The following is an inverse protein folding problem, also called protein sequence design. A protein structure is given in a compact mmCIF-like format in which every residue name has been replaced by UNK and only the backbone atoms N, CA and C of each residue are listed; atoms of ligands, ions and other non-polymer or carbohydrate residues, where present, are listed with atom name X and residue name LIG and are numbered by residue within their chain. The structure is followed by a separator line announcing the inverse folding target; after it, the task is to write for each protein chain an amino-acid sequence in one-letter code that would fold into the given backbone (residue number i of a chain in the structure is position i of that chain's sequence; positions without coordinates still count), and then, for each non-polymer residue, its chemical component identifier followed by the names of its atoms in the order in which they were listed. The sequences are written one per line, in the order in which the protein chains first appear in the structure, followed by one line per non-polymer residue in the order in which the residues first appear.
data_IF_532198558428
#
_entry.id   IF_532198558428
#
_cell.length_a   1.000
_cell.length_b   1.000
_cell.length_c   1.000
_cell.angle_alpha   90.00
_cell.angle_beta   90.00
_cell.angle_gamma   90.00
#
_symmetry.space_group_name_H-M   'P 1'
#
loop_
_entity.id
_entity.type
_entity.pdbx_description
1 polymer ?
#
# COMPACT_ATOMS: atom_id res chain seq x y z
N UNK A 1 12.03 18.19 -30.94
CA UNK A 1 13.89 17.72 -31.29
C UNK A 1 14.04 15.84 -31.46
N UNK A 2 14.79 15.41 -31.88
CA UNK A 2 14.77 13.78 -31.88
C UNK A 2 15.73 13.31 -30.99
N UNK A 3 15.33 12.19 -30.25
CA UNK A 3 16.00 11.25 -29.52
C UNK A 3 15.58 9.60 -30.23
N UNK A 4 17.06 8.92 -29.66
CA UNK A 4 16.20 7.06 -29.77
C UNK A 4 16.06 6.86 -28.24
N UNK A 5 15.34 6.10 -28.07
CA UNK A 5 14.80 5.21 -27.15
C UNK A 5 14.78 3.74 -27.25
N UNK A 6 15.37 2.44 -26.89
CA UNK A 6 15.29 0.97 -27.25
C UNK A 6 14.88 1.27 -28.97
N UNK A 7 16.31 1.96 -29.71
CA UNK A 7 16.01 1.63 -30.92
C UNK A 7 14.79 2.35 -31.82
N UNK A 8 14.09 3.04 -31.39
CA UNK A 8 12.65 3.87 -31.67
C UNK A 8 13.32 4.96 -31.26
N UNK A 9 13.02 5.44 -32.95
CA UNK A 9 13.52 7.29 -32.88
C UNK A 9 11.98 8.25 -32.36
N UNK A 10 11.93 9.15 -31.64
CA UNK A 10 11.04 9.45 -30.67
C UNK A 10 11.48 11.24 -30.77
N UNK A 11 9.84 11.91 -31.34
CA UNK A 11 9.87 12.94 -31.54
C UNK A 11 9.55 13.50 -29.80
N UNK A 12 10.25 14.71 -29.52
CA UNK A 12 10.64 15.44 -28.15
C UNK A 12 9.70 16.49 -28.22
N UNK A 13 8.76 17.04 -27.11
CA UNK A 13 7.98 18.44 -27.53
C UNK A 13 9.23 19.06 -26.52
N UNK A 14 8.93 20.16 -26.84
CA UNK A 14 9.65 21.23 -26.01
C UNK A 14 8.83 21.05 -24.29
N UNK A 15 10.12 21.09 -23.38
CA UNK A 15 9.99 20.84 -21.92
C UNK A 15 9.33 19.67 -21.59
N UNK A 16 9.75 18.80 -22.27
CA UNK A 16 9.32 17.53 -22.45
C UNK A 16 10.92 16.52 -21.47
N UNK A 17 10.52 15.96 -20.34
CA UNK A 17 10.93 14.92 -19.93
C UNK A 17 11.33 13.64 -20.68
N UNK A 18 12.60 12.87 -20.59
CA UNK A 18 12.54 11.52 -21.04
C UNK A 18 11.61 10.60 -20.84
N UNK A 19 10.87 10.70 -19.32
CA UNK A 19 9.84 9.87 -19.26
C UNK A 19 8.80 10.19 -19.89
N UNK A 20 8.78 11.47 -19.96
CA UNK A 20 7.23 11.72 -20.87
C UNK A 20 7.52 11.51 -22.41
N UNK A 21 8.25 11.64 -22.97
CA UNK A 21 8.36 11.42 -24.22
C UNK A 21 8.13 9.96 -24.68
N UNK A 22 8.91 9.00 -23.51
CA UNK A 22 9.13 7.71 -23.46
C UNK A 22 7.05 7.11 -23.55
N UNK A 23 6.83 7.35 -22.82
CA UNK A 23 5.15 7.40 -22.12
C UNK A 23 4.62 7.70 -23.35
N UNK A 24 3.99 9.04 -24.11
CA UNK A 24 3.62 8.90 -24.90
C UNK A 24 4.12 8.15 -26.24
N UNK A 25 5.02 7.67 -26.24
CA UNK A 25 5.19 6.93 -27.39
C UNK A 25 5.16 5.22 -27.04
N UNK A 26 4.57 4.59 -26.06
CA UNK A 26 4.15 3.54 -25.55
C UNK A 26 5.42 3.34 -25.24
N UNK A 27 6.01 3.46 -24.31
CA UNK A 27 7.49 2.74 -23.67
C UNK A 27 6.99 3.24 -22.46
N UNK A 28 6.66 2.39 -21.52
CA UNK A 28 6.32 2.13 -19.87
C UNK A 28 7.66 2.21 -19.22
N UNK A 29 7.96 3.35 -18.82
CA UNK A 29 9.01 3.32 -17.52
C UNK A 29 8.19 3.63 -16.79
N UNK A 30 8.45 2.53 -15.59
CA UNK A 30 7.39 3.09 -14.09
C UNK A 30 8.34 4.16 -13.37
N UNK A 31 7.54 4.67 -12.31
CA UNK A 31 8.09 5.43 -11.36
C UNK A 31 7.22 5.63 -10.22
N UNK A 32 7.61 5.94 -9.35
CA UNK A 32 7.06 6.19 -7.93
C UNK A 32 6.90 7.33 -7.39
N UNK A 33 7.69 8.17 -7.23
CA UNK A 33 7.58 9.70 -7.30
C UNK A 33 7.22 10.74 -8.18
N UNK A 34 6.77 10.41 -9.30
CA UNK A 34 7.03 11.07 -10.41
C UNK A 34 4.86 11.17 -10.71
N UNK A 35 4.33 12.17 -10.93
CA UNK A 35 3.11 12.13 -11.12
C UNK A 35 2.59 13.22 -12.05
N UNK A 36 2.01 13.23 -13.26
CA UNK A 36 2.00 14.38 -14.36
C UNK A 36 1.34 15.67 -13.66
N UNK A 37 1.72 17.07 -14.10
CA UNK A 37 1.58 18.50 -13.44
C UNK A 37 1.70 18.40 -11.54
N UNK A 38 2.50 17.05 -11.09
CA UNK A 38 2.67 17.63 -9.86
C UNK A 38 4.54 17.60 -9.61
N UNK A 39 5.06 18.86 -8.67
CA UNK A 39 6.02 18.49 -8.44
C UNK A 39 6.41 17.34 -8.04
N UNK A 40 8.21 17.32 -8.00
CA UNK A 40 8.28 16.18 -7.41
C UNK A 40 9.80 16.50 -7.47
N UNK A 41 11.16 15.67 -6.85
CA UNK A 41 12.63 15.41 -7.05
C UNK A 41 12.74 13.23 -7.33
N UNK A 42 13.64 13.77 -8.16
CA UNK A 42 13.89 11.91 -8.32
C UNK A 42 14.37 10.85 -7.28
N UNK A 43 13.73 11.04 -6.44
CA UNK A 43 13.92 10.00 -5.34
C UNK A 43 14.07 8.70 -5.08
N UNK A 44 12.83 8.62 -5.85
CA UNK A 44 12.31 6.79 -5.51
C UNK A 44 13.72 5.86 -6.85
N UNK A 45 14.24 6.49 -7.80
CA UNK A 45 14.97 6.21 -9.13
C UNK A 45 14.37 4.63 -9.55
N UNK A 46 13.08 4.52 -9.55
CA UNK A 46 12.43 3.95 -10.01
C UNK A 46 12.45 3.97 -12.12
N UNK A 47 12.63 5.21 -12.54
CA UNK A 47 12.47 5.75 -13.31
C UNK A 47 13.84 5.58 -14.41
N UNK A 48 14.88 5.05 -13.39
CA UNK A 48 16.00 4.88 -13.90
C UNK A 48 16.07 4.45 -15.41
N UNK A 49 17.19 5.29 -16.83
CA UNK A 49 17.41 4.52 -17.54
C UNK A 49 18.78 4.64 -18.35
N UNK A 50 19.43 4.44 -19.02
CA UNK A 50 20.85 4.29 -19.37
C UNK A 50 21.06 5.26 -20.38
N UNK A 51 22.27 6.29 -20.31
CA UNK A 51 22.43 7.19 -21.37
C UNK A 51 23.55 6.08 -22.27
N UNK A 52 23.17 6.06 -23.65
CA UNK A 52 23.93 5.12 -24.42
C UNK A 52 25.69 5.52 -24.55
N UNK A 53 25.21 7.47 -25.05
CA UNK A 53 26.85 8.21 -24.89
C UNK A 53 27.71 7.91 -24.13
N UNK A 54 27.48 8.05 -23.18
CA UNK A 54 28.53 8.32 -21.54
C UNK A 54 28.44 7.15 -20.68
N UNK A 55 27.43 6.34 -21.13
CA UNK A 55 27.17 4.69 -19.93
C UNK A 55 26.96 5.30 -18.04
N UNK A 56 25.89 6.87 -18.35
CA UNK A 56 25.22 7.25 -17.15
C UNK A 56 24.30 6.60 -16.89
N UNK A 57 23.99 6.15 -15.81
CA UNK A 57 22.37 5.89 -15.38
C UNK A 57 21.69 7.35 -14.85
N UNK A 58 20.63 7.85 -15.66
CA UNK A 58 19.99 8.77 -15.28
C UNK A 58 18.92 8.58 -14.82
N UNK A 59 17.88 9.28 -13.74
CA UNK A 59 16.33 9.51 -13.95
C UNK A 59 15.88 9.94 -15.11
N UNK A 60 14.63 9.56 -15.55
CA UNK A 60 14.32 9.55 -16.92
C UNK A 60 13.52 10.74 -16.47
N UNK A 61 12.40 11.20 -15.59
CA UNK A 61 11.21 11.69 -14.88
C UNK A 61 11.96 13.58 -14.46
N UNK A 62 12.94 13.79 -14.74
CA UNK A 62 13.50 15.07 -14.61
C UNK A 62 14.47 15.46 -15.44
N UNK A 63 15.17 14.66 -16.57
CA UNK A 63 16.38 14.83 -17.13
C UNK A 63 15.72 15.47 -18.57
N UNK A 64 15.83 16.55 -18.58
CA UNK A 64 15.78 16.99 -20.41
C UNK A 64 16.77 16.37 -21.25
N UNK A 65 15.99 15.55 -22.30
CA UNK A 65 16.58 15.06 -23.54
C UNK A 65 17.69 16.31 -24.46
N UNK A 66 18.10 15.94 -24.98
CA UNK A 66 19.22 16.30 -25.81
C UNK A 66 19.08 16.20 -27.25
N UNK A 67 19.31 16.76 -28.59
CA UNK A 67 19.28 16.25 -29.91
C UNK A 67 19.88 15.24 -30.07
N UNK A 68 19.60 14.01 -30.93
CA UNK A 68 20.81 12.77 -30.88
C UNK A 68 20.83 12.19 -29.56
N UNK A 69 20.54 12.46 -28.44
CA UNK A 69 20.28 11.31 -27.30
C UNK A 69 19.72 9.69 -27.29
N UNK A 70 20.87 8.92 -27.00
CA UNK A 70 20.23 7.51 -27.53
C UNK A 70 20.17 6.87 -25.63
N UNK A 71 19.08 6.65 -25.31
CA UNK A 71 18.35 5.79 -24.48
C UNK A 71 18.45 4.23 -24.40
N UNK A 72 18.30 3.99 -23.12
CA UNK A 72 17.99 2.38 -23.30
C UNK A 72 17.35 2.30 -21.73
N UNK A 73 16.04 1.83 -22.19
CA UNK A 73 15.01 1.71 -21.05
C UNK A 73 15.05 0.20 -20.32
N UNK A 74 15.75 -0.45 -21.08
CA UNK A 74 15.04 -1.89 -20.68
C UNK A 74 16.40 -2.90 -20.89
N UNK A 75 17.47 -2.74 -20.95
CA UNK A 75 19.00 -3.60 -20.44
C UNK A 75 18.82 -4.09 -18.93
N UNK A 76 19.61 -5.38 -19.08
CA UNK A 76 19.53 -5.75 -17.66
C UNK A 76 20.17 -5.22 -16.43
N UNK A 77 20.93 -3.94 -17.05
CA UNK A 77 21.41 -3.15 -16.10
C UNK A 77 20.53 -2.38 -15.14
N UNK A 78 19.65 -1.81 -16.56
CA UNK A 78 18.67 -0.90 -16.23
C UNK A 78 17.56 -1.71 -14.65
N UNK A 79 17.07 -3.05 -15.69
CA UNK A 79 16.09 -3.79 -14.60
C UNK A 79 17.09 -4.18 -13.51
N UNK A 80 18.54 -3.97 -13.15
CA UNK A 80 18.88 -4.75 -11.73
C UNK A 80 18.69 -3.47 -11.14
N UNK A 81 19.03 -2.16 -11.65
CA UNK A 81 18.97 -1.28 -10.49
C UNK A 81 17.43 -0.63 -10.55
N UNK A 82 16.74 -0.64 -11.35
CA UNK A 82 15.04 -0.66 -10.75
C UNK A 82 14.60 -1.71 -9.73
N UNK A 83 15.01 -2.85 -9.91
CA UNK A 83 14.81 -4.11 -8.76
C UNK A 83 15.32 -3.97 -7.55
N UNK A 84 16.67 -3.30 -7.47
CA UNK A 84 17.26 -2.57 -6.23
C UNK A 84 16.63 -1.43 -5.87
N UNK A 85 15.89 -0.15 -6.57
CA UNK A 85 15.05 0.45 -5.74
C UNK A 85 13.70 0.46 -5.45
N UNK A 86 13.39 -0.53 -5.87
CA UNK A 86 11.95 -1.72 -5.38
C UNK A 86 12.06 -1.79 -4.35
N UNK A 87 13.14 -2.71 -4.37
CA UNK A 87 13.89 -3.46 -2.69
C UNK A 87 13.83 -2.27 -1.75
N UNK A 88 14.48 -1.37 -2.09
CA UNK A 88 15.09 -0.38 -0.52
C UNK A 88 13.53 0.22 -0.57
N UNK A 89 13.15 0.71 -1.40
CA UNK A 89 11.36 0.81 -1.25
C UNK A 89 10.76 0.13 -0.11
N UNK A 90 10.79 -1.06 -0.57
CA UNK A 90 10.14 -2.08 0.04
C UNK A 90 10.72 -2.10 1.89
N UNK A 91 11.75 -1.74 2.29
CA UNK A 91 12.61 -2.03 2.95
C UNK A 91 12.01 -0.87 4.66
N UNK A 92 11.64 0.43 3.10
CA UNK A 92 10.65 1.55 4.14
C UNK A 92 9.17 0.83 4.38
N UNK A 93 8.70 0.47 3.59
CA UNK A 93 7.88 -0.17 3.49
C UNK A 93 6.94 -1.06 4.60
N UNK A 94 6.76 -0.75 5.25
CA UNK A 94 6.26 -1.76 6.58
C UNK A 94 4.49 -1.60 6.33
N UNK A 95 3.79 -2.76 6.44
CA UNK A 95 2.09 -3.04 5.85
C UNK A 95 1.85 -4.77 5.71
N UNK A 96 1.00 -4.42 5.95
CA UNK A 96 0.11 -5.84 5.22
C UNK A 96 -0.73 -5.24 4.47
N UNK A 97 -0.47 -5.49 3.35
CA UNK A 97 -1.46 -5.57 2.19
C UNK A 97 -2.84 -6.48 2.18
N UNK A 98 -2.76 -7.72 2.58
CA UNK A 98 -3.97 -7.95 3.08
C UNK A 98 -4.12 -8.40 3.99
N UNK A 99 -4.56 -8.86 5.33
CA UNK A 99 -5.58 -9.53 6.21
C UNK A 99 -4.68 -10.78 6.23
N UNK A 100 -3.48 -11.25 7.07
CA UNK A 100 -3.59 -12.77 7.00
C UNK A 100 -4.93 -13.65 7.55
N UNK A 101 -5.65 -13.25 7.86
CA UNK A 101 -7.14 -14.08 8.45
C UNK A 101 -7.78 -14.20 7.42
N UNK A 102 -7.86 -13.56 6.11
CA UNK A 102 -8.53 -13.04 5.08
C UNK A 102 -7.84 -14.13 4.19
N UNK A 103 -6.67 -13.89 4.13
CA UNK A 103 -5.82 -15.01 3.30
C UNK A 103 -6.01 -16.38 3.58
N UNK A 104 -5.93 -16.71 4.37
CA UNK A 104 -6.25 -17.99 5.01
C UNK A 104 -7.30 -19.10 5.13
N UNK A 105 -8.77 -17.99 5.18
CA UNK A 105 -9.91 -18.73 5.25
C UNK A 105 -10.27 -19.59 4.17
N UNK A 106 -10.61 -20.49 4.16
CA UNK A 106 -10.75 -21.75 3.00
C UNK A 106 -12.29 -21.57 2.31
N UNK A 107 -12.73 -21.00 3.05
CA UNK A 107 -14.46 -20.14 2.91
C UNK A 107 -14.41 -19.01 1.71
N UNK A 108 -13.08 -17.93 1.51
CA UNK A 108 -12.91 -17.15 1.51
C UNK A 108 -13.82 -15.76 1.92
N UNK A 109 -14.11 -16.14 3.24
CA UNK A 109 -14.91 -15.04 3.82
C UNK A 109 -13.46 -13.89 4.55
N UNK A 110 -13.74 -12.37 3.91
CA UNK A 110 -12.98 -11.14 4.11
C UNK A 110 -13.20 -10.87 5.35
N UNK A 111 -12.49 -11.92 6.53
CA UNK A 111 -12.59 -11.54 8.08
C UNK A 111 -12.30 -10.14 8.40
N UNK A 112 -11.35 -9.67 7.91
CA UNK A 112 -10.51 -8.20 8.38
C UNK A 112 -12.12 -7.00 7.67
N UNK A 113 -12.22 -7.15 7.10
CA UNK A 113 -14.21 -6.58 6.60
C UNK A 113 -15.44 -6.94 7.76
N UNK A 114 -15.63 -8.22 7.80
CA UNK A 114 -16.53 -8.48 8.59
C UNK A 114 -16.49 -8.34 9.99
N UNK A 115 -15.20 -7.78 10.72
CA UNK A 115 -14.33 -7.63 12.11
C UNK A 115 -14.93 -6.49 11.98
N UNK A 116 -14.62 -5.35 10.92
CA UNK A 116 -15.08 -4.25 10.79
C UNK A 116 -16.24 -3.86 10.96
N UNK A 117 -16.87 -4.49 10.24
CA UNK A 117 -18.48 -4.06 10.48
C UNK A 117 -19.00 -4.72 12.08
N UNK A 118 -18.33 -5.75 12.74
CA UNK A 118 -19.19 -6.15 13.81
C UNK A 118 -18.52 -4.94 15.22
N UNK A 119 -17.33 -4.56 14.70
CA UNK A 119 -16.60 -3.43 15.66
C UNK A 119 -17.41 -2.15 15.42
N UNK A 120 -17.98 -1.41 14.70
CA UNK A 120 -18.61 -0.43 14.05
C UNK A 120 -20.49 -0.98 14.21
N UNK A 121 -20.90 -2.01 15.20
CA UNK A 121 -21.92 -2.50 15.12
C UNK A 121 -22.76 -2.67 14.69
N UNK A 122 -22.27 -2.90 13.33
CA UNK A 122 -23.10 -2.73 11.88
C UNK A 122 -23.15 -4.65 11.42
N UNK A 123 -24.06 -5.32 12.58
CA UNK A 123 -23.97 -6.62 12.68
C UNK A 123 -24.83 -7.24 11.07
N UNK A 124 -25.59 -6.43 10.82
CA UNK A 124 -25.99 -7.40 9.19
C UNK A 124 -25.44 -7.55 8.34
N UNK A 125 -24.59 -6.20 7.91
CA UNK A 125 -23.65 -6.09 6.86
C UNK A 125 -22.55 -7.27 7.40
N UNK A 126 -22.49 -7.65 8.71
CA UNK A 126 -21.27 -8.58 9.22
C UNK A 126 -21.68 -9.88 8.66
N UNK A 127 -23.41 -10.29 8.69
CA UNK A 127 -23.69 -11.66 8.51
C UNK A 127 -24.04 -11.86 7.48
N UNK A 128 -24.34 -10.79 6.09
CA UNK A 128 -24.67 -10.93 4.74
C UNK A 128 -23.08 -11.20 4.47
N UNK A 129 -21.79 -11.20 4.63
CA UNK A 129 -20.82 -11.33 4.55
C UNK A 129 -20.30 -12.78 4.87
N UNK A 130 -20.72 -13.10 6.08
CA UNK A 130 -20.61 -14.35 6.33
C UNK A 130 -21.27 -15.50 5.81
N UNK A 131 -22.34 -15.13 5.28
CA UNK A 131 -23.55 -15.91 4.57
C UNK A 131 -23.58 -16.00 2.89
N UNK A 132 -22.29 -15.40 2.73
CA UNK A 132 -21.90 -15.00 0.89
C UNK A 132 -20.73 -16.07 1.25
N UNK A 133 -19.90 -16.35 2.29
CA UNK A 133 -19.15 -17.47 2.44
C UNK A 133 -19.20 -18.82 2.99
N UNK A 134 -20.46 -19.16 3.74
CA UNK A 134 -20.80 -20.19 3.98
C UNK A 134 -21.92 -20.32 3.17
N UNK A 135 -21.99 -21.73 3.26
CA UNK A 135 -23.47 -22.33 2.73
C UNK A 135 -24.61 -22.53 4.05
N UNK A 136 -23.61 -22.86 5.23
CA UNK A 136 -24.27 -23.41 7.32
C UNK A 136 -23.64 -22.33 7.90
N UNK A 137 -23.88 -20.92 7.84
CA UNK A 137 -22.98 -20.44 8.53
C UNK A 137 -23.26 -20.71 10.24
N UNK A 138 -23.96 -21.09 10.73
CA UNK A 138 -24.06 -21.47 12.19
C UNK A 138 -23.14 -22.32 12.19
N UNK A 139 -23.07 -23.50 11.86
CA UNK A 139 -22.12 -25.00 11.59
C UNK A 139 -20.74 -24.87 11.22
N UNK A 140 -20.55 -24.07 10.00
CA UNK A 140 -19.73 -24.04 9.54
C UNK A 140 -17.84 -24.15 10.27
N UNK A 141 -17.80 -22.95 11.14
CA UNK A 141 -17.14 -22.67 12.18
C UNK A 141 -16.19 -23.71 13.18
N UNK A 142 -17.72 -24.54 13.36
CA UNK A 142 -17.11 -26.01 14.44
C UNK A 142 -16.11 -26.49 14.50
N UNK A 143 -16.08 -27.84 13.28
CA UNK A 143 -15.13 -28.44 12.41
C UNK A 143 -13.86 -27.79 12.09
N UNK A 144 -13.99 -26.31 12.22
CA UNK A 144 -12.78 -25.77 10.79
C UNK A 144 -11.43 -25.83 12.16
N UNK A 145 -10.26 -25.58 11.89
CA UNK A 145 -9.46 -25.76 12.32
C UNK A 145 -8.63 -24.45 12.67
N UNK A 146 -9.49 -23.09 12.75
CA UNK A 146 -9.36 -22.05 12.47
C UNK A 146 -7.62 -21.16 11.99
N UNK A 147 -7.37 -21.40 10.82
CA UNK A 147 -6.23 -20.49 10.44
C UNK A 147 -6.78 -19.60 10.48
N UNK A 148 -7.47 -18.99 10.49
CA UNK A 148 -7.80 -17.30 10.35
C UNK A 148 -7.38 -16.96 12.23
N UNK A 149 -7.48 -17.57 12.62
CA UNK A 149 -7.50 -17.34 14.35
C UNK A 149 -5.24 -17.45 14.45
N UNK A 150 -5.33 -18.97 13.88
CA UNK A 150 -3.97 -18.74 13.60
C UNK A 150 -2.49 -17.99 13.03
N UNK A 151 -3.22 -17.63 11.85
CA UNK A 151 -2.24 -16.39 11.28
C UNK A 151 -2.82 -14.94 11.99
N UNK A 152 -3.68 -14.59 12.93
CA UNK A 152 -4.26 -13.89 13.46
C UNK A 152 -2.81 -12.83 14.26
N UNK A 153 -2.65 -11.33 13.65
CA UNK A 153 -1.58 -10.46 13.97
C UNK A 153 -1.72 -10.49 15.27
N UNK A 154 -2.88 -9.81 16.36
CA UNK A 154 -2.94 -10.19 17.12
C UNK A 154 -2.30 -11.07 18.60
N UNK A 155 -2.47 -12.33 18.00
CA UNK A 155 -1.88 -13.58 18.30
C UNK A 155 -0.77 -13.58 18.63
N UNK A 156 0.11 -12.52 17.90
CA UNK A 156 1.91 -12.62 18.01
C UNK A 156 2.07 -11.01 19.31
N UNK A 157 0.83 -10.65 20.14
CA UNK A 157 1.07 -9.32 20.87
C UNK A 157 0.56 -9.74 22.65
N UNK A 158 -0.32 -10.46 22.23
CA UNK A 158 -1.31 -11.19 23.63
C UNK A 158 -2.05 -12.22 22.61
N UNK A 159 -2.96 -12.13 22.19
CA UNK A 159 -4.13 -13.51 21.98
C UNK A 159 -5.20 -13.08 20.67
N UNK A 160 -4.56 -14.32 19.97
CA UNK A 160 -5.46 -13.75 18.89
C UNK A 160 -7.10 -13.19 18.92
N UNK A 161 -7.84 -13.03 18.11
CA UNK A 161 -9.31 -12.54 17.67
C UNK A 161 -9.63 -13.90 17.83
N UNK A 162 -11.02 -14.02 18.70
CA UNK A 162 -11.46 -14.92 18.65
C UNK A 162 -12.76 -15.21 17.63
N UNK A 163 -12.58 -15.33 16.16
CA UNK A 163 -13.30 -15.08 14.98
C UNK A 163 -14.22 -16.05 15.42
N UNK A 164 -13.77 -17.27 15.12
CA UNK A 164 -14.99 -18.38 15.18
C UNK A 164 -16.14 -18.28 15.92
N UNK A 165 -15.79 -17.94 17.31
CA UNK A 165 -17.05 -16.88 18.36
C UNK A 165 -17.77 -16.12 17.99
N UNK A 166 -16.94 -14.82 17.19
CA UNK A 166 -17.60 -13.78 16.89
C UNK A 166 -18.67 -14.11 15.69
N UNK A 167 -18.10 -15.01 14.59
CA UNK A 167 -18.60 -15.40 13.52
C UNK A 167 -20.01 -16.07 14.15
N UNK A 168 -20.18 -16.95 14.93
CA UNK A 168 -21.61 -17.74 15.84
C UNK A 168 -22.05 -16.88 16.74
N UNK A 169 -21.75 -15.68 17.26
CA UNK A 169 -22.13 -14.65 17.88
C UNK A 169 -23.39 -13.41 17.20
N UNK A 170 -22.16 -13.22 15.90
CA UNK A 170 -23.53 -12.34 14.79
C UNK A 170 -24.63 -13.16 14.04
N UNK A 171 -24.38 -14.87 13.98
CA UNK A 171 -25.27 -15.48 13.03
C UNK A 171 -26.27 -15.61 14.27
N UNK A 172 -26.10 -15.78 15.19
CA UNK A 172 -27.11 -16.01 16.31
C UNK A 172 -28.11 -14.81 16.49
N UNK A 173 -27.77 -13.65 15.93
CA UNK A 173 -28.46 -12.40 15.90
C UNK A 173 -29.37 -12.37 15.61
N UNK A 174 -29.59 -13.56 14.03
CA UNK A 174 -29.97 -13.22 13.01
C UNK A 174 -30.45 -14.70 12.39
N UNK A 175 -32.35 -14.39 11.62
CA UNK A 175 -32.86 -15.60 10.88
C UNK A 175 -31.69 -15.48 9.44
N UNK A 176 -30.96 -16.44 9.58
CA UNK A 176 -29.78 -16.19 8.16
C UNK A 176 -30.60 -16.81 7.01
N UNK A 177 -31.60 -17.69 7.04
CA UNK A 177 -32.52 -17.77 5.88
C UNK A 177 -33.17 -16.73 4.77
N UNK A 178 -33.07 -15.30 6.37
CA UNK A 178 -33.74 -13.42 5.62
C UNK A 178 -32.87 -13.01 5.29
N UNK A 179 -31.65 -13.25 5.80
CA UNK A 179 -30.75 -12.01 5.12
C UNK A 179 -29.58 -11.87 3.97
N UNK A 180 -29.86 -11.33 3.06
CA UNK A 180 -29.16 -11.24 1.74
C UNK A 180 -27.96 -11.56 1.94
N UNK A 181 -26.61 -12.39 0.75
CA UNK A 181 -25.89 -12.69 0.71
C UNK A 181 -24.89 -11.57 0.34
N UNK A 182 -23.63 -10.94 1.12
CA UNK A 182 -22.90 -10.04 0.02
C UNK A 182 -21.82 -10.51 -0.30
N UNK A 183 -21.36 -10.41 -1.50
CA UNK A 183 -20.06 -10.54 -2.36
C UNK A 183 -18.95 -10.61 -1.07
N UNK A 184 -17.97 -11.37 -1.26
CA UNK A 184 -17.00 -11.25 -0.49
C UNK A 184 -15.51 -11.29 -1.06
N UNK A 185 -15.06 -9.93 -1.05
CA UNK A 185 -13.66 -9.54 -1.78
C UNK A 185 -12.96 -10.63 -2.13
N UNK A 186 -12.36 -10.85 -3.67
CA UNK A 186 -11.42 -11.75 -4.36
C UNK A 186 -10.34 -11.31 -3.88
N UNK A 187 -9.39 -12.19 -3.28
CA UNK A 187 -8.16 -11.67 -2.77
C UNK A 187 -7.39 -12.63 -4.03
N UNK A 188 -7.01 -11.38 -4.78
CA UNK A 188 -5.57 -12.12 -5.86
C UNK A 188 -4.54 -12.21 -5.27
N UNK A 189 -4.28 -13.78 -4.87
CA UNK A 189 -2.97 -14.01 -4.17
C UNK A 189 -1.54 -14.31 -4.94
N UNK A 190 -1.74 -13.80 -6.35
CA UNK A 190 -0.34 -13.74 -7.11
C UNK A 190 0.08 -12.21 -6.82
N UNK A 191 -0.32 -11.24 -6.77
CA UNK A 191 -0.01 -10.13 -6.33
C UNK A 191 0.85 -10.08 -5.12
N UNK A 192 1.61 -8.79 -5.45
CA UNK A 192 2.81 -8.96 -4.24
C UNK A 192 2.40 -8.69 -2.61
N UNK A 193 2.64 -9.23 -1.72
CA UNK A 193 1.70 -8.98 -0.96
C UNK A 193 3.44 -8.33 0.38
N UNK A 194 3.33 -7.23 0.66
CA UNK A 194 4.16 -6.57 1.73
C UNK A 194 3.58 -6.96 2.88
N UNK A 195 4.42 -7.38 4.04
CA UNK A 195 4.66 -7.77 5.25
C UNK A 195 4.78 -6.76 6.29
N UNK A 196 3.71 -6.73 7.49
CA UNK A 196 4.32 -6.31 8.86
C UNK A 196 5.81 -6.79 9.64
N UNK A 197 5.67 -7.90 9.48
CA UNK A 197 7.10 -8.61 9.83
C UNK A 197 6.76 -9.10 11.49
N UNK A 198 7.31 -9.48 12.05
CA UNK A 198 7.52 -9.19 13.54
C UNK A 198 7.53 -8.00 14.52
N UNK A 199 6.93 -8.04 15.47
CA UNK A 199 6.70 -6.99 16.66
C UNK A 199 7.74 -6.88 17.61
N UNK A 200 8.09 -5.18 18.29
CA UNK A 200 9.22 -5.17 18.51
C UNK A 200 8.51 -5.15 19.99
N UNK A 201 9.00 -5.15 21.26
CA UNK A 201 7.84 -5.17 22.59
C UNK A 201 7.40 -3.79 23.18
N UNK A 202 8.25 -2.18 22.44
CA UNK A 202 7.64 -1.33 22.29
C UNK A 202 6.04 -1.26 21.48
N UNK A 203 6.04 -2.16 20.05
CA UNK A 203 5.26 -1.84 19.77
C UNK A 203 3.92 -3.15 19.78
N UNK A 204 4.76 -3.95 20.73
CA UNK A 204 3.13 -4.77 21.07
C UNK A 204 2.71 -4.07 22.62
N UNK A 205 3.04 -3.27 23.13
CA UNK A 205 3.02 -2.64 24.29
C UNK A 205 1.71 -1.68 23.81
N UNK A 206 1.97 -0.47 22.84
CA UNK A 206 1.73 0.47 21.96
C UNK A 206 0.15 0.01 21.72
N UNK A 207 0.38 -1.26 20.58
CA UNK A 207 -0.76 -2.14 20.38
C UNK A 207 -1.93 -2.35 21.30
N UNK A 208 -1.41 -2.76 22.75
CA UNK A 208 -2.20 -3.10 23.60
C UNK A 208 -3.11 -1.91 24.13
N UNK A 209 -2.42 -0.99 24.15
CA UNK A 209 -3.03 0.55 24.61
C UNK A 209 -4.09 0.91 23.69
N UNK A 210 -3.72 0.59 22.57
CA UNK A 210 -4.53 1.83 21.41
C UNK A 210 -5.44 1.14 20.94
N UNK A 211 -5.66 -0.46 21.19
CA UNK A 211 -6.65 -1.06 19.56
C UNK A 211 -7.20 -1.57 20.90
N UNK A 212 -8.59 -1.08 21.24
CA UNK A 212 -9.83 -1.14 22.26
C UNK A 212 -11.15 -1.15 21.74
N UNK A 213 -11.03 -2.03 20.55
CA UNK A 213 -12.64 -2.64 19.67
C UNK A 213 -13.26 -3.79 20.52
N UNK A 214 -14.46 -3.73 20.11
CA UNK A 214 -15.06 -4.82 20.69
C UNK A 214 -14.42 -6.11 20.30
N UNK A 215 -14.00 -6.55 19.06
CA UNK A 215 -13.17 -7.68 18.52
C UNK A 215 -11.76 -8.00 19.06
N UNK A 216 -11.34 -6.44 19.55
CA UNK A 216 -9.88 -6.66 19.75
C UNK A 216 -8.90 -6.51 18.67
N UNK A 217 -9.79 -6.76 17.29
CA UNK A 217 -8.53 -6.47 15.99
C UNK A 217 -8.44 -5.34 15.36
N UNK A 218 -6.75 -5.96 15.24
CA UNK A 218 -5.71 -4.37 14.96
C UNK A 218 -5.96 -3.63 13.52
N UNK A 219 -7.28 -4.27 12.96
CA UNK A 219 -7.78 -3.90 11.55
C UNK A 219 -6.32 -3.77 10.97
N UNK A 220 -5.48 -4.77 10.73
CA UNK A 220 -4.19 -4.68 9.97
C UNK A 220 -4.25 -4.84 8.26
N UNK A 221 -4.65 -4.94 7.66
CA UNK A 221 -4.89 -4.70 6.57
C UNK A 221 -5.13 -3.28 5.96
N UNK A 222 -4.26 -3.13 4.87
CA UNK A 222 -4.02 -1.74 3.84
C UNK A 222 -5.20 -1.25 3.58
N UNK A 223 -6.05 -0.46 3.99
CA UNK A 223 -7.14 0.15 3.43
C UNK A 223 -6.92 0.90 1.55
N UNK A 224 -5.43 1.37 1.41
CA UNK A 224 -4.87 2.17 0.30
C UNK A 224 -4.68 1.09 -0.57
N UNK A 225 -5.14 -0.16 -0.48
CA UNK A 225 -4.68 -1.06 -1.18
C UNK A 225 -4.66 -0.61 -3.00
N UNK A 226 -5.89 -0.90 -3.04
CA UNK A 226 -6.63 -1.00 -4.16
C UNK A 226 -5.83 -0.57 -5.65
N UNK A 227 -5.90 0.75 -5.33
CA UNK A 227 -4.50 1.39 -6.36
C UNK A 227 -2.81 1.48 -6.27
N UNK A 228 -2.29 0.37 -5.11
CA UNK A 228 -1.23 0.60 -4.90
C UNK A 228 0.04 0.41 -5.90
N UNK A 229 0.50 1.16 -6.62
CA UNK A 229 1.86 1.32 -7.41
C UNK A 229 2.54 0.75 -7.14
N UNK A 230 3.07 0.39 -5.81
CA UNK A 230 4.46 -0.40 -5.38
C UNK A 230 4.24 -1.95 -5.32
N UNK A 231 2.75 -2.22 -5.13
CA UNK A 231 2.51 -3.51 -5.08
C UNK A 231 2.06 -4.24 -6.53
N UNK A 232 1.64 -3.12 -7.66
CA UNK A 232 1.47 -3.95 -8.82
C UNK A 232 2.96 -3.96 -9.58
N UNK A 233 3.77 -2.94 -9.70
CA UNK A 233 5.55 -3.03 -9.72
C UNK A 233 6.14 -4.05 -9.60
N UNK A 234 6.10 -4.20 -8.10
CA UNK A 234 6.72 -5.78 -7.40
C UNK A 234 6.28 -6.49 -7.92
N UNK A 235 4.98 -6.94 -7.85
CA UNK A 235 4.63 -7.95 -8.74
C UNK A 235 4.68 -7.85 -10.10
N UNK A 236 5.26 -6.92 -10.86
CA UNK A 236 5.60 -7.49 -12.06
C UNK A 236 6.87 -7.62 -12.33
N UNK A 237 7.76 -6.74 -11.54
CA UNK A 237 9.48 -7.59 -11.19
C UNK A 237 9.59 -8.92 -10.58
N UNK A 238 8.76 -9.80 -10.53
CA UNK A 238 8.33 -10.95 -9.95
C UNK A 238 9.31 -11.16 -8.18
N UNK A 239 8.99 -9.65 -7.52
CA UNK A 239 9.76 -9.37 -5.97
C UNK A 239 8.43 -10.42 -5.71
N UNK A 240 8.73 -11.43 -4.76
CA UNK A 240 7.78 -11.98 -3.96
C UNK A 240 8.42 -12.05 -2.57
N UNK A 241 9.60 -11.49 -1.99
CA UNK A 241 10.09 -11.33 -0.32
C UNK A 241 11.18 -10.59 -1.30
N UNK A 242 11.13 -9.62 -0.34
CA UNK A 242 12.55 -8.16 -0.30
C UNK A 242 13.60 -8.79 -0.27
N UNK A 243 14.79 -8.49 -0.74
CA UNK A 243 16.01 -8.75 -0.07
C UNK A 243 16.80 -8.08 0.94
N UNK A 244 16.23 -6.94 0.78
CA UNK A 244 16.60 -6.00 2.20
C UNK A 244 15.60 -6.63 3.51
N UNK A 245 16.23 -6.39 4.64
CA UNK A 245 15.02 -6.12 6.16
C UNK A 245 14.74 -5.09 5.89
N UNK A 246 13.10 -4.91 6.61
CA UNK A 246 12.41 -3.48 7.06
C UNK A 246 13.39 -2.81 7.91
N UNK A 247 13.39 -1.65 7.57
CA UNK A 247 14.42 -0.70 8.14
C UNK A 247 13.36 0.68 9.15
N UNK A 248 12.38 0.35 8.57
CA UNK A 248 11.42 1.28 9.22
C UNK A 248 11.46 1.47 10.40
N UNK A 249 11.95 2.71 11.41
CA UNK A 249 10.93 2.43 12.67
C UNK A 249 9.84 3.58 13.07
N UNK A 250 9.22 3.14 12.12
CA UNK A 250 7.92 4.58 12.33
C UNK A 250 6.87 3.18 13.00
N UNK A 251 6.09 4.14 13.25
CA UNK A 251 4.95 3.62 14.23
C UNK A 251 4.12 2.70 13.27
N UNK A 252 3.91 1.52 13.55
CA UNK A 252 2.81 0.73 12.54
C UNK A 252 1.47 0.54 12.68
N UNK A 253 0.18 0.77 12.06
CA UNK A 253 -0.76 1.05 12.70
C UNK A 253 -1.44 1.90 12.70
N UNK A 254 -0.54 3.00 13.14
CA UNK A 254 -0.73 4.40 13.43
C UNK A 254 -1.67 4.98 12.62
N UNK A 255 -2.39 5.40 12.31
CA UNK A 255 -3.71 6.03 11.75
C UNK A 255 -3.94 7.24 11.67
N UNK A 256 -3.35 8.14 11.57
CA UNK A 256 -3.67 9.70 11.68
C UNK A 256 -4.29 9.87 10.74
N UNK A 257 -5.69 10.89 11.55
CA UNK A 257 -6.52 11.80 10.21
C UNK A 257 -5.99 12.64 10.36
N UNK A 258 -6.09 13.61 9.11
CA UNK A 258 -5.41 14.63 8.66
C UNK A 258 -6.34 15.73 8.51
N UNK A 259 -7.37 15.84 7.78
CA UNK A 259 -8.54 16.59 7.74
C UNK A 259 -9.81 15.32 7.11
N UNK A 260 -11.06 15.99 7.20
CA UNK A 260 -12.12 15.24 6.44
C UNK A 260 -11.92 13.95 6.13
N UNK A 261 -12.07 13.39 5.05
CA UNK A 261 -12.03 11.77 4.56
C UNK A 261 -10.49 11.32 5.00
N UNK A 262 -9.41 12.39 4.87
CA UNK A 262 -7.91 11.93 4.46
C UNK A 262 -7.27 11.27 5.67
N UNK A 263 -6.45 10.66 5.87
CA UNK A 263 -5.57 9.44 6.54
C UNK A 263 -4.38 9.18 5.95
N UNK A 264 -3.14 9.73 6.96
CA UNK A 264 -1.95 8.96 6.82
C UNK A 264 -1.56 8.12 7.87
N UNK A 265 -0.60 7.17 7.13
CA UNK A 265 -0.24 5.99 7.74
C UNK A 265 1.46 5.66 7.67
N UNK A 266 1.81 6.23 8.29
CA UNK A 266 3.20 6.75 8.15
C UNK A 266 4.25 5.76 8.00
N UNK A 267 4.21 4.40 8.29
CA UNK A 267 4.73 3.81 8.20
C UNK A 267 4.43 2.56 6.75
N UNK A 268 3.96 3.30 6.22
CA UNK A 268 3.42 2.74 4.77
C UNK A 268 4.33 4.06 3.86
N UNK A 269 4.39 4.25 3.91
CA UNK A 269 5.42 5.77 3.15
C UNK A 269 6.27 5.68 2.70
N UNK A 270 6.70 5.18 1.31
CA UNK A 270 8.07 5.60 0.76
C UNK A 270 8.95 7.10 0.88
N UNK A 271 8.55 8.26 1.05
CA UNK A 271 8.95 9.53 1.26
C UNK A 271 9.20 9.82 -0.03
N UNK A 272 8.58 9.19 -1.32
CA UNK A 272 8.72 9.78 -2.23
C UNK A 272 8.56 11.54 -2.28
N UNK A 273 7.76 12.31 -0.95
CA UNK A 273 7.89 14.05 -1.26
C UNK A 273 6.75 14.44 -2.12
N UNK A 274 5.87 13.52 -2.55
CA UNK A 274 4.91 13.91 -3.44
C UNK A 274 3.85 14.97 -2.56
N UNK A 275 3.23 14.26 -1.57
CA UNK A 275 2.54 14.93 -0.36
C UNK A 275 3.28 16.29 -0.11
N UNK A 276 4.71 16.36 0.17
CA UNK A 276 5.66 17.38 0.82
C UNK A 276 5.29 18.59 -0.30
N UNK A 277 5.81 18.23 -1.84
CA UNK A 277 6.14 18.91 -2.46
C UNK A 277 5.06 19.41 -3.36
N UNK A 278 3.90 18.96 -3.07
CA UNK A 278 2.31 19.63 -3.77
C UNK A 278 1.35 19.81 -2.75
N UNK A 279 1.84 20.49 -1.21
CA UNK A 279 0.47 20.80 -0.50
C UNK A 279 1.65 22.14 -0.08
N UNK A 280 0.36 23.29 0.21
CA UNK A 280 0.87 24.47 0.69
C UNK A 280 1.07 24.63 1.87
N UNK A 281 2.04 24.44 2.18
CA UNK A 281 2.31 24.12 4.19
C UNK A 281 1.89 23.26 4.69
N UNK A 282 1.49 22.07 3.90
CA UNK A 282 0.85 21.01 4.69
C UNK A 282 1.71 19.58 5.28
N UNK A 283 2.19 19.07 3.98
CA UNK A 283 3.14 18.15 4.98
C UNK A 283 5.19 18.24 4.56
N UNK A 284 5.65 17.88 5.25
CA UNK A 284 7.15 18.06 5.32
C UNK A 284 7.79 17.27 6.23
N UNK A 285 9.22 17.18 5.39
CA UNK A 285 10.40 16.17 5.82
C UNK A 285 10.72 16.43 7.17
N UNK A 286 10.76 15.70 8.21
CA UNK A 286 11.91 15.67 9.26
C UNK A 286 12.76 14.58 9.59
N UNK A 287 13.85 15.20 9.91
CA UNK A 287 14.85 14.55 9.89
C UNK A 287 16.47 13.98 8.58
N UNK A 288 17.16 13.14 8.78
CA UNK A 288 17.86 13.26 7.78
C UNK A 288 18.18 11.44 7.62
N UNK A 289 18.60 11.14 6.01
CA UNK A 289 19.03 9.58 5.99
C UNK A 289 17.50 8.57 5.89
N UNK A 290 18.14 7.63 6.37
CA UNK A 290 17.24 5.95 7.05
C UNK A 290 16.38 7.02 7.64
N UNK A 291 16.63 7.60 9.28
CA UNK A 291 15.47 8.03 9.93
C UNK A 291 14.56 9.44 9.21
N UNK A 292 14.74 9.85 8.27
CA UNK A 292 13.97 10.70 7.56
C UNK A 292 12.59 10.11 7.50
N UNK A 293 11.18 11.11 7.73
CA UNK A 293 10.05 10.92 8.40
C UNK A 293 9.19 11.89 7.57
N UNK A 294 8.03 12.00 7.12
CA UNK A 294 7.31 12.49 6.48
C UNK A 294 6.12 13.12 7.72
N UNK A 295 5.76 14.18 8.02
CA UNK A 295 4.69 14.48 8.51
C UNK A 295 4.13 15.61 8.77
N UNK A 296 2.90 15.82 9.21
CA UNK A 296 1.91 17.02 9.39
C UNK A 296 2.53 17.91 10.51
N UNK A 297 2.79 19.00 10.42
CA UNK A 297 3.34 20.38 11.64
C UNK A 297 1.44 20.37 12.03
N UNK A 298 1.54 20.37 13.66
CA UNK A 298 -0.34 20.78 14.03
C UNK A 298 -1.05 21.96 13.23
N UNK A 299 -0.11 22.83 13.20
CA UNK A 299 -0.56 24.33 12.69
C UNK A 299 -0.59 24.19 11.44
N UNK A 300 -0.92 23.13 10.75
CA UNK A 300 -0.31 22.90 9.29
C UNK A 300 -2.09 21.71 8.41
N UNK A 301 -2.83 21.48 9.61
CA UNK A 301 -3.33 20.12 9.05
C UNK A 301 -5.01 20.53 8.52
N UNK A 302 -5.11 22.11 8.19
CA UNK A 302 -5.92 22.93 7.70
C UNK A 302 -5.68 23.20 6.48
N UNK A 303 -4.23 23.09 6.10
CA UNK A 303 -3.49 23.41 4.47
C UNK A 303 -3.87 22.33 3.62
N UNK A 304 -4.32 21.03 4.37
CA UNK A 304 -4.25 20.10 2.85
C UNK A 304 -5.36 19.59 2.14
N UNK A 305 -5.36 19.37 0.79
CA UNK A 305 -6.19 18.98 -0.18
C UNK A 305 -6.38 17.35 0.19
N UNK A 306 -7.39 17.30 0.22
CA UNK A 306 -7.72 15.65 0.09
C UNK A 306 -7.24 15.06 -1.36
N UNK A 307 -7.18 15.77 -2.28
CA UNK A 307 -6.89 15.33 -3.64
C UNK A 307 -5.06 15.08 -3.46
N UNK A 308 -4.39 15.39 -2.47
CA UNK A 308 -3.06 14.77 -2.11
C UNK A 308 -3.19 13.40 -1.84
N UNK A 309 -4.31 12.89 -1.57
CA UNK A 309 -4.46 10.68 -1.86
C UNK A 309 -4.05 10.57 -3.03
N UNK A 310 -4.38 11.23 -3.90
CA UNK A 310 -4.37 10.21 -5.31
C UNK A 310 -3.05 10.36 -5.96
N UNK A 311 -2.26 11.39 -5.59
CA UNK A 311 -0.85 10.87 -5.93
C UNK A 311 -0.12 10.06 -4.99
N UNK A 312 -0.62 9.72 -4.19
CA UNK A 312 0.37 9.17 -2.59
C UNK A 312 0.30 7.08 -3.54
N UNK A 313 1.51 6.81 -3.85
CA UNK A 313 2.27 5.88 -4.70
C UNK A 313 1.62 4.76 -3.93
N UNK A 314 1.21 4.49 -2.62
CA UNK A 314 1.64 3.30 -1.29
C UNK A 314 0.91 2.96 -0.63
N UNK A 315 -0.82 3.82 -1.16
CA UNK A 315 -1.53 3.88 -0.07
C UNK A 315 -1.04 4.29 1.27
N UNK A 316 -0.28 4.76 1.68
CA UNK A 316 0.01 5.46 2.92
C UNK A 316 -0.62 7.35 3.26
N UNK A 317 -0.85 7.70 2.23
CA UNK A 317 -1.50 8.71 2.38
C UNK A 317 -3.01 8.09 1.79
N UNK A 318 -4.49 8.38 1.94
CA UNK A 318 -5.25 7.66 1.45
C UNK A 318 -6.70 8.29 2.07
N UNK A 319 -8.04 8.27 1.10
CA UNK A 319 -9.37 8.67 1.57
C UNK A 319 -10.04 7.28 1.81
N UNK A 320 -10.85 7.70 3.36
CA UNK A 320 -11.56 6.82 3.39
C UNK A 320 -13.42 6.68 3.00
N UNK A 321 -13.65 6.24 2.22
CA UNK A 321 -14.93 6.47 1.86
C UNK A 321 -16.17 6.33 2.59
N UNK A 322 -16.96 6.90 2.93
CA UNK A 322 -17.85 6.62 4.28
C UNK A 322 -19.32 6.57 3.36
N UNK A 323 -19.23 4.85 3.44
CA UNK A 323 -20.45 4.22 2.90
C UNK A 323 -20.76 3.09 3.72
#
# INVERSE_FOLDING_TARGET
MQITIDNKNIEVANGETILEAARRNGIDIPSMCYAKEAEHKSSCMVCAVKNMQNGQVIPSCTTMPVEGMQIESNSKEVQAIRTMSFELLLSDHRADCEAPCSMVCPHGLDVEQMLLFYDNAAYKKACELIKGAFSLPAISCDDCKAPCEKACRRGNIDQAVSIRKIIKEVVEMFDVTEIDAADNRKIDKKMFQSRLGRFSDPEKQHLKETVNTKSRCLHCACAGKTDCKLRVYATQQAIKRPKYNVTSALPIMDKIHVNGNLWFEQAKCIRCGLCVYNSNNGFTFKDRGFGMQVCIPEENCNHIDEKLAELCPTGALYRVNTH
#
